data_IF_539136364133
#
_entry.id   IF_539136364133
#
_cell.length_a   1.000
_cell.length_b   1.000
_cell.length_c   1.000
_cell.angle_alpha   90.00
_cell.angle_beta   90.00
_cell.angle_gamma   90.00
#
_symmetry.space_group_name_H-M   'P 1'
#
loop_
_entity.id
_entity.type
_entity.pdbx_description
1 polymer ?
#
# COMPACT_ATOMS: atom_id res chain seq x y z
N UNK A 1 21.07 -19.90 2.99
CA UNK A 1 19.86 -18.83 3.08
C UNK A 1 21.36 -18.10 3.97
N UNK A 2 22.05 -17.48 3.04
CA UNK A 2 22.82 -15.93 3.95
C UNK A 2 21.70 -14.53 3.40
N UNK A 3 20.83 -14.06 4.79
CA UNK A 3 20.46 -13.03 4.63
C UNK A 3 18.93 -13.54 4.02
N UNK A 4 18.64 -14.37 3.89
CA UNK A 4 17.37 -13.95 3.04
C UNK A 4 17.73 -14.52 1.14
N UNK A 5 18.75 -14.08 0.67
CA UNK A 5 19.04 -14.33 -0.23
C UNK A 5 18.88 -15.82 -0.96
N UNK A 6 18.17 -15.30 -2.18
CA UNK A 6 18.54 -16.74 -2.70
C UNK A 6 19.71 -17.57 -3.12
N UNK A 7 19.98 -18.79 -3.22
CA UNK A 7 21.53 -19.30 -3.72
C UNK A 7 21.02 -20.01 -4.89
N UNK A 8 20.03 -19.95 -5.64
CA UNK A 8 19.97 -20.64 -7.17
C UNK A 8 18.59 -19.16 -7.63
N UNK A 9 19.05 -19.01 -9.06
CA UNK A 9 17.84 -18.39 -9.48
C UNK A 9 16.99 -19.37 -10.35
N UNK A 10 16.18 -19.26 -9.85
CA UNK A 10 14.82 -19.93 -10.44
C UNK A 10 13.45 -19.79 -9.94
N UNK A 11 12.72 -20.12 -10.60
CA UNK A 11 11.34 -19.77 -10.57
C UNK A 11 10.86 -21.61 -9.81
N UNK A 12 9.62 -20.91 -8.64
CA UNK A 12 9.10 -21.80 -7.66
C UNK A 12 7.09 -21.73 -7.40
N UNK A 13 7.02 -22.75 -7.30
CA UNK A 13 5.07 -22.92 -7.50
C UNK A 13 4.98 -23.48 -6.27
N UNK A 14 4.75 -22.47 -5.11
CA UNK A 14 4.31 -23.36 -3.85
C UNK A 14 3.38 -24.13 -3.86
N UNK A 15 2.04 -24.00 -4.43
CA UNK A 15 1.30 -25.04 -4.58
C UNK A 15 0.57 -24.90 -6.14
N UNK A 16 -0.01 -26.24 -6.31
CA UNK A 16 -0.56 -26.36 -7.74
C UNK A 16 -1.56 -24.86 -7.97
N UNK A 17 -2.14 -24.14 -8.95
CA UNK A 17 -2.58 -22.82 -9.17
C UNK A 17 -2.16 -21.84 -8.68
N UNK A 18 -0.98 -21.81 -7.86
CA UNK A 18 -0.48 -20.38 -7.24
C UNK A 18 0.62 -20.15 -8.91
N UNK A 19 0.55 -18.64 -8.59
CA UNK A 19 1.56 -18.19 -9.51
C UNK A 19 2.94 -18.21 -9.80
N UNK A 20 3.41 -18.91 -10.11
CA UNK A 20 5.67 -18.93 -10.22
C UNK A 20 6.16 -18.01 -9.63
N UNK A 21 7.11 -17.58 -8.73
CA UNK A 21 7.17 -16.44 -8.45
C UNK A 21 9.24 -17.07 -8.45
N UNK A 22 9.72 -15.86 -9.23
CA UNK A 22 11.09 -15.72 -9.62
C UNK A 22 11.82 -15.38 -7.65
N UNK A 23 12.59 -16.48 -7.32
CA UNK A 23 13.70 -16.08 -6.40
C UNK A 23 14.12 -14.59 -6.20
N UNK A 24 14.04 -14.29 -7.35
CA UNK A 24 14.68 -12.30 -7.30
C UNK A 24 13.65 -11.66 -6.76
N UNK A 25 12.34 -12.03 -6.87
CA UNK A 25 11.28 -11.31 -6.41
C UNK A 25 10.20 -12.08 -5.14
N UNK A 26 10.98 -12.80 -3.98
CA UNK A 26 10.58 -12.79 -3.20
C UNK A 26 10.22 -11.65 -2.35
N UNK A 27 9.33 -11.57 -1.40
CA UNK A 27 8.88 -10.72 -0.84
C UNK A 27 9.70 -10.25 0.10
N UNK A 28 10.49 -10.58 1.11
CA UNK A 28 11.83 -10.59 1.88
C UNK A 28 13.00 -9.74 1.15
N UNK A 29 13.11 -9.77 -0.53
CA UNK A 29 13.95 -9.60 -1.16
C UNK A 29 14.29 -7.67 -0.57
N UNK A 30 13.69 -6.78 -0.02
CA UNK A 30 13.99 -5.37 0.14
C UNK A 30 13.89 -5.39 1.84
N UNK A 31 14.00 -6.72 2.64
CA UNK A 31 14.14 -6.14 3.87
C UNK A 31 15.35 -6.22 4.90
N UNK A 32 15.60 -5.88 5.75
CA UNK A 32 17.40 -5.84 6.02
C UNK A 32 17.23 -7.73 6.49
N UNK A 33 18.74 -8.08 6.60
CA UNK A 33 18.79 -8.85 7.16
C UNK A 33 18.13 -9.68 8.59
N UNK A 34 18.25 -8.41 9.21
CA UNK A 34 17.79 -8.25 10.93
C UNK A 34 16.28 -8.69 10.67
N UNK A 35 15.49 -8.02 10.07
CA UNK A 35 14.02 -7.99 9.98
C UNK A 35 13.77 -9.67 8.53
N UNK A 36 14.59 -10.11 8.45
CA UNK A 36 14.82 -11.15 7.68
C UNK A 36 14.61 -12.30 8.91
N UNK A 37 15.13 -12.27 10.19
CA UNK A 37 15.70 -13.25 10.84
C UNK A 37 14.74 -13.28 11.89
N UNK A 38 13.95 -12.25 11.80
CA UNK A 38 12.93 -12.21 12.81
C UNK A 38 11.74 -12.31 11.55
N UNK A 39 11.21 -12.73 10.51
CA UNK A 39 10.05 -13.11 10.08
C UNK A 39 10.37 -14.92 9.67
N UNK A 40 11.67 -15.08 9.95
CA UNK A 40 11.89 -16.71 10.06
C UNK A 40 11.44 -17.41 11.52
N UNK A 41 11.84 -16.08 12.87
CA UNK A 41 11.08 -16.60 14.15
C UNK A 41 10.11 -16.74 14.10
N UNK A 42 9.29 -15.70 13.24
CA UNK A 42 7.54 -15.64 13.69
C UNK A 42 7.11 -16.68 12.58
N UNK A 43 7.49 -17.70 11.90
CA UNK A 43 7.19 -18.67 11.23
C UNK A 43 6.96 -19.81 12.39
N UNK A 44 8.47 -20.15 12.68
CA UNK A 44 7.75 -21.35 13.99
C UNK A 44 7.04 -20.82 14.64
N UNK A 45 6.69 -19.81 15.54
CA UNK A 45 5.69 -19.47 15.78
C UNK A 45 4.22 -19.99 15.10
N UNK A 46 3.97 -19.91 13.58
CA UNK A 46 2.86 -20.01 13.37
C UNK A 46 2.94 -21.80 12.79
N UNK A 47 3.97 -22.78 12.99
CA UNK A 47 3.82 -23.97 13.78
C UNK A 47 3.10 -24.91 14.12
N UNK A 48 2.85 -23.99 15.70
CA UNK A 48 1.64 -24.64 16.51
C UNK A 48 0.51 -23.90 16.61
N UNK A 49 0.55 -22.67 15.63
CA UNK A 49 -1.22 -22.21 15.62
C UNK A 49 -2.02 -22.90 14.75
N UNK A 50 -3.24 -23.12 15.62
CA UNK A 50 -4.50 -23.76 15.66
C UNK A 50 -5.07 -23.25 13.64
N UNK A 51 -5.01 -21.91 13.74
CA UNK A 51 -5.75 -21.56 12.46
C UNK A 51 -4.28 -20.30 11.89
N UNK A 52 -4.46 -19.45 11.21
CA UNK A 52 -3.93 -18.94 10.56
C UNK A 52 -4.62 -17.59 9.90
N UNK A 53 -5.37 -16.62 10.64
CA UNK A 53 -6.70 -16.22 10.37
C UNK A 53 -5.77 -14.72 8.83
N UNK A 54 -6.69 -14.96 8.12
CA UNK A 54 -6.06 -13.84 6.71
C UNK A 54 -7.18 -12.82 6.27
N UNK A 55 -6.46 -12.04 6.55
CA UNK A 55 -7.68 -10.31 6.31
C UNK A 55 -7.83 -10.42 4.54
N UNK A 56 -8.77 -11.52 3.61
CA UNK A 56 -8.51 -11.89 2.30
C UNK A 56 -9.89 -12.44 2.23
N UNK A 57 -10.84 -12.81 0.99
CA UNK A 57 -11.74 -13.66 0.67
C UNK A 57 -11.25 -15.08 0.16
N UNK A 58 -11.94 -16.08 -0.33
CA UNK A 58 -11.89 -16.82 -1.01
C UNK A 58 -11.59 -17.29 -2.38
N UNK A 59 -12.55 -16.09 -2.97
CA UNK A 59 -12.81 -15.59 -4.06
C UNK A 59 -11.97 -14.60 -4.66
N UNK A 60 -10.98 -14.45 -3.70
CA UNK A 60 -9.99 -13.44 -4.44
C UNK A 60 -8.24 -14.13 -4.46
N UNK A 61 -7.84 -15.35 -3.97
CA UNK A 61 -7.15 -16.48 -3.26
C UNK A 61 -7.20 -17.74 -3.44
N UNK A 62 -8.14 -18.17 -4.15
CA UNK A 62 -9.16 -19.63 -4.04
C UNK A 62 -7.50 -20.64 -3.98
N UNK A 63 -6.42 -20.37 -4.40
CA UNK A 63 -5.27 -21.42 -4.81
C UNK A 63 -3.90 -21.46 -3.21
N UNK A 64 -4.82 -20.26 -2.81
CA UNK A 64 -3.94 -19.59 -1.71
C UNK A 64 -4.69 -20.76 -0.19
N UNK A 65 -5.61 -21.04 -0.31
CA UNK A 65 -6.34 -21.69 0.77
C UNK A 65 -6.11 -23.37 0.66
N UNK A 66 -5.75 -23.76 -0.70
CA UNK A 66 -5.37 -25.24 -1.28
C UNK A 66 -4.33 -25.38 -0.32
N UNK A 67 -3.37 -24.70 -0.12
CA UNK A 67 -1.66 -25.12 0.05
C UNK A 67 -1.94 -25.43 1.81
N UNK A 68 -3.04 -25.01 3.13
CA UNK A 68 -3.37 -25.54 4.16
C UNK A 68 -4.93 -25.22 4.47
N UNK A 69 -5.71 -26.24 5.10
CA UNK A 69 -6.84 -26.25 5.78
C UNK A 69 -6.93 -24.95 6.80
N UNK A 70 -6.13 -24.57 7.22
CA UNK A 70 -5.15 -23.76 8.52
C UNK A 70 -5.66 -22.08 7.93
N UNK A 71 -5.42 -21.84 6.81
CA UNK A 71 -5.92 -20.47 6.50
C UNK A 71 -7.23 -19.79 6.20
N UNK A 72 -7.80 -19.23 7.46
CA UNK A 72 -9.10 -18.59 7.47
C UNK A 72 -9.08 -17.54 6.65
N UNK A 73 -9.86 -17.58 6.02
CA UNK A 73 -10.46 -16.18 4.91
C UNK A 73 -11.41 -15.27 6.35
N UNK A 74 -11.17 -14.08 6.71
CA UNK A 74 -11.81 -13.75 7.66
C UNK A 74 -12.17 -12.20 6.97
N UNK A 75 -11.73 -11.44 6.16
CA UNK A 75 -11.50 -10.25 5.46
C UNK A 75 -12.96 -10.24 4.73
N UNK A 76 -12.55 -9.29 3.74
CA UNK A 76 -11.88 -7.97 3.93
C UNK A 76 -12.76 -7.38 4.94
N UNK A 77 -11.10 -7.15 6.05
CA UNK A 77 -11.22 -6.26 7.20
C UNK A 77 -11.27 -4.80 6.42
N UNK A 78 -12.17 -4.14 6.38
CA UNK A 78 -13.36 -2.96 6.65
C UNK A 78 -13.22 -2.15 7.79
N UNK A 79 -12.72 -1.28 8.15
CA UNK A 79 -13.09 -0.51 9.27
C UNK A 79 -14.77 -0.31 8.81
N UNK A 80 -15.68 -0.42 10.20
CA UNK A 80 -16.99 0.08 10.23
C UNK A 80 -17.52 1.73 10.42
N UNK A 81 -17.98 1.61 9.24
CA UNK A 81 -18.16 3.55 9.13
C UNK A 81 -18.79 4.03 10.15
N UNK A 82 -18.41 4.15 11.55
CA UNK A 82 -19.49 4.43 12.63
C UNK A 82 -18.71 5.97 12.59
N UNK A 83 -19.68 7.39 11.90
CA UNK A 83 -19.42 8.88 12.18
C UNK A 83 -19.30 8.76 13.57
N UNK A 84 -19.29 8.53 14.28
CA UNK A 84 -19.34 8.21 16.31
C UNK A 84 -18.32 7.24 16.83
N UNK A 85 -17.13 6.74 15.80
CA UNK A 85 -16.04 6.26 16.34
C UNK A 85 -14.61 7.15 15.97
N UNK A 86 -14.18 7.15 16.69
CA UNK A 86 -12.39 7.93 16.26
C UNK A 86 -12.06 7.32 15.44
N UNK A 87 -11.38 7.83 14.44
CA UNK A 87 -10.47 7.50 13.48
C UNK A 87 -9.65 6.59 14.17
N UNK A 88 -9.29 5.10 13.69
CA UNK A 88 -8.02 4.29 13.89
C UNK A 88 -7.23 4.81 13.13
N UNK A 89 -7.14 5.65 12.36
CA UNK A 89 -6.08 6.16 11.94
C UNK A 89 -5.06 7.07 13.28
N UNK A 90 -3.76 6.57 13.00
CA UNK A 90 -2.38 6.67 13.57
C UNK A 90 -2.19 8.67 14.01
N UNK A 91 -2.50 9.13 12.28
CA UNK A 91 -2.40 10.00 11.94
C UNK A 91 -3.42 10.96 11.44
N UNK A 92 -3.49 12.03 11.80
CA UNK A 92 -4.56 13.26 11.77
C UNK A 92 -5.26 13.67 10.32
N UNK A 93 -6.34 13.18 10.00
CA UNK A 93 -6.97 13.26 8.43
C UNK A 93 -6.83 14.90 8.16
N UNK A 94 -6.82 14.85 6.92
CA UNK A 94 -6.68 16.16 6.64
C UNK A 94 -8.39 15.97 5.44
N UNK A 95 -9.61 16.16 5.94
CA UNK A 95 -10.94 16.19 5.60
C UNK A 95 -11.13 17.51 4.42
N UNK A 96 -10.42 18.57 4.25
CA UNK A 96 -10.19 19.35 3.35
C UNK A 96 -10.18 18.62 1.72
N UNK A 97 -9.69 17.84 0.89
CA UNK A 97 -9.75 17.04 -0.31
C UNK A 97 -10.91 16.49 -0.45
N UNK A 98 -11.94 15.92 0.46
CA UNK A 98 -13.11 15.53 0.21
C UNK A 98 -13.90 16.36 -0.02
N UNK A 99 -14.04 17.98 0.07
CA UNK A 99 -14.50 19.19 -0.27
C UNK A 99 -13.77 19.14 -2.01
N UNK A 100 -12.61 18.87 -2.19
CA UNK A 100 -12.17 19.36 -3.06
C UNK A 100 -12.34 18.26 -4.31
N UNK A 101 -12.83 17.00 -3.85
CA UNK A 101 -12.98 16.07 -4.36
C UNK A 101 -14.85 16.18 -5.11
N UNK A 102 -15.38 16.43 -4.00
CA UNK A 102 -17.14 17.07 -4.32
C UNK A 102 -16.81 17.95 -5.97
N UNK A 103 -16.12 18.76 -5.79
CA UNK A 103 -15.95 19.60 -7.37
C UNK A 103 -15.67 19.01 -8.15
N UNK A 104 -14.75 18.09 -8.69
CA UNK A 104 -14.22 16.60 -9.49
C UNK A 104 -15.38 16.32 -10.28
N UNK A 105 -15.33 16.32 -11.98
CA UNK A 105 -16.10 15.18 -12.05
C UNK A 105 -15.91 13.67 -12.20
N UNK A 106 -16.95 13.12 -11.77
CA UNK A 106 -16.89 11.51 -11.54
C UNK A 106 -16.11 10.64 -12.45
N UNK A 107 -15.22 9.75 -11.52
CA UNK A 107 -14.11 8.99 -11.91
C UNK A 107 -12.96 9.48 -12.61
N UNK A 108 -12.98 11.01 -12.60
CA UNK A 108 -12.26 11.96 -13.40
C UNK A 108 -10.24 12.09 -12.64
N UNK A 109 -10.21 11.79 -10.90
CA UNK A 109 -9.28 11.95 -10.45
C UNK A 109 -8.40 10.93 -10.14
N UNK A 110 -6.75 10.94 -10.28
CA UNK A 110 -6.23 10.06 -10.21
C UNK A 110 -5.58 9.89 -8.54
N UNK A 111 -6.17 9.38 -7.73
CA UNK A 111 -5.59 8.84 -6.37
C UNK A 111 -4.09 8.46 -6.40
N UNK A 112 -3.61 9.11 -5.70
CA UNK A 112 -1.76 8.19 -4.95
C UNK A 112 -1.48 8.40 -3.93
N UNK A 113 -1.71 7.53 -3.22
CA UNK A 113 -0.98 7.07 -1.66
C UNK A 113 -0.01 5.42 -2.18
N UNK A 114 1.19 6.33 -1.26
CA UNK A 114 2.35 4.79 -1.01
C UNK A 114 2.20 3.88 0.50
N UNK A 115 1.32 4.22 1.24
CA UNK A 115 0.90 3.69 2.65
C UNK A 115 1.63 4.56 3.46
N UNK A 116 1.29 3.86 4.45
CA UNK A 116 2.22 4.60 6.16
C UNK A 116 3.27 4.35 6.12
N UNK A 117 4.14 3.78 5.31
CA UNK A 117 5.75 3.02 5.33
C UNK A 117 7.10 3.10 4.54
N UNK A 118 6.58 3.39 3.16
CA UNK A 118 7.20 3.55 1.97
C UNK A 118 7.19 5.35 2.23
N UNK A 119 8.91 5.79 1.41
CA UNK A 119 9.70 6.90 1.71
C UNK A 119 10.23 6.77 0.19
N UNK A 120 9.74 7.79 -0.72
CA UNK A 120 10.03 7.67 -1.85
C UNK A 120 11.57 8.41 -1.98
N UNK A 121 12.52 7.66 -2.56
CA UNK A 121 13.48 8.22 -3.11
C UNK A 121 13.41 9.59 -4.05
N UNK A 122 14.02 11.03 -3.10
CA UNK A 122 13.70 12.21 -3.73
C UNK A 122 13.65 12.88 -5.48
N UNK A 123 14.49 11.68 -6.49
CA UNK A 123 14.56 11.06 -7.92
C UNK A 123 13.14 10.55 -8.08
N UNK A 124 12.40 10.00 -7.25
CA UNK A 124 11.28 9.06 -7.98
C UNK A 124 10.21 10.78 -7.80
N UNK A 125 10.41 10.79 -6.16
CA UNK A 125 9.52 11.90 -5.79
C UNK A 125 9.00 13.39 -7.12
N UNK A 126 10.18 13.93 -7.65
CA UNK A 126 10.36 14.56 -8.78
C UNK A 126 9.51 13.86 -9.79
N UNK A 127 10.20 12.73 -10.35
CA UNK A 127 9.44 12.47 -11.48
C UNK A 127 8.09 11.61 -11.62
N UNK A 128 7.67 11.82 -9.90
CA UNK A 128 6.21 11.33 -9.78
C UNK A 128 5.47 12.85 -10.19
N UNK A 129 6.34 13.91 -9.67
CA UNK A 129 5.37 15.22 -9.12
C UNK A 129 5.26 16.05 -10.51
N UNK A 130 6.29 15.55 -11.64
CA UNK A 130 6.53 16.26 -13.17
C UNK A 130 5.48 15.61 -13.85
N UNK A 131 4.92 14.11 -13.64
CA UNK A 131 4.18 13.56 -13.94
C UNK A 131 2.96 13.61 -14.06
N UNK A 132 2.55 13.53 -12.83
CA UNK A 132 1.40 14.43 -11.98
C UNK A 132 0.69 15.54 -13.19
N UNK A 133 1.67 16.56 -13.32
CA UNK A 133 1.30 17.80 -13.86
C UNK A 133 1.13 17.51 -15.32
N UNK A 134 2.40 16.84 -16.11
CA UNK A 134 2.08 15.98 -17.40
C UNK A 134 0.40 15.35 -18.13
N UNK A 135 0.30 14.77 -16.43
CA UNK A 135 -1.25 13.90 -17.08
C UNK A 135 -2.82 14.42 -17.27
N UNK A 136 -2.01 16.35 -16.52
CA UNK A 136 -2.71 17.14 -17.16
C UNK A 136 -4.77 16.59 -16.58
N UNK A 137 -4.37 15.53 -15.50
CA UNK A 137 -5.61 15.88 -14.90
C UNK A 137 -6.12 16.07 -13.07
N UNK A 138 -6.98 16.37 -12.80
CA UNK A 138 -7.39 16.03 -11.19
C UNK A 138 -6.57 14.91 -10.96
N UNK A 139 -5.64 15.15 -9.67
CA UNK A 139 -5.25 14.23 -9.19
C UNK A 139 -5.15 14.78 -6.93
N UNK A 140 -5.17 13.52 -6.47
CA UNK A 140 -5.12 13.83 -4.94
C UNK A 140 -4.00 13.20 -4.65
N UNK A 141 -2.66 13.60 -3.40
CA UNK A 141 -1.82 12.97 -3.77
C UNK A 141 -1.67 13.12 -2.16
N UNK A 142 -1.95 11.61 -1.31
CA UNK A 142 -0.33 12.15 0.09
C UNK A 142 0.99 12.00 0.17
N UNK A 143 1.12 12.92 0.61
CA UNK A 143 2.74 13.46 0.54
C UNK A 143 3.27 13.32 2.12
N UNK A 144 3.62 12.53 2.91
CA UNK A 144 4.12 13.08 4.07
C UNK A 144 4.95 13.68 4.53
N UNK A 145 5.26 14.13 5.15
CA UNK A 145 6.20 15.46 5.95
C UNK A 145 7.31 14.64 6.44
N UNK A 146 7.78 14.04 5.87
CA UNK A 146 8.92 13.15 6.25
C UNK A 146 9.98 13.68 5.48
N UNK A 147 9.65 14.06 4.40
CA UNK A 147 10.59 14.88 3.57
C UNK A 147 10.81 16.47 4.22
N UNK A 148 11.94 16.86 4.67
CA UNK A 148 12.31 18.39 5.12
C UNK A 148 12.09 19.49 4.40
N UNK A 149 10.75 19.77 4.57
CA UNK A 149 10.47 20.89 3.81
C UNK A 149 10.25 20.36 2.75
N UNK A 150 8.63 19.89 2.04
CA UNK A 150 7.77 19.48 1.32
C UNK A 150 8.35 20.16 0.00
N UNK A 151 8.18 21.85 0.63
CA UNK A 151 8.13 22.70 -0.67
C UNK A 151 9.46 23.24 -1.23
N UNK A 152 10.45 22.43 -0.62
CA UNK A 152 11.44 22.94 -1.52
C UNK A 152 12.53 21.49 -1.78
N UNK A 153 11.33 20.14 -1.71
CA UNK A 153 11.33 18.94 -2.72
C UNK A 153 11.08 19.06 -3.90
N UNK A 154 10.28 19.93 -4.20
CA UNK A 154 9.53 19.83 -5.56
C UNK A 154 10.29 20.53 -6.97
N UNK A 155 10.50 19.93 -7.84
CA UNK A 155 10.84 20.48 -9.06
C UNK A 155 10.12 22.02 -9.20
N UNK A 156 11.12 22.55 -9.62
CA UNK A 156 10.38 24.53 -9.82
C UNK A 156 10.01 24.46 -11.34
N UNK A 157 9.59 23.26 -11.88
CA UNK A 157 8.61 22.95 -13.22
C UNK A 157 6.91 22.24 -12.75
N UNK A 158 7.70 21.93 -10.96
CA UNK A 158 6.12 21.54 -10.59
C UNK A 158 5.12 22.93 -10.51
N UNK A 159 3.74 22.98 -10.86
CA UNK A 159 2.63 23.60 -10.67
C UNK A 159 1.36 22.92 -9.89
N UNK A 160 1.39 21.82 -9.75
CA UNK A 160 0.59 20.97 -8.99
C UNK A 160 -0.76 21.67 -9.26
N UNK A 161 -1.17 22.37 -10.44
CA UNK A 161 -2.51 23.51 -10.11
C UNK A 161 -3.95 22.62 -10.53
N UNK A 162 -3.90 21.38 -10.78
CA UNK A 162 -4.95 20.26 -10.81
C UNK A 162 -4.66 19.45 -9.86
N UNK A 163 -3.72 19.23 -8.99
CA UNK A 163 -3.72 18.58 -7.74
C UNK A 163 -4.61 19.07 -6.67
N UNK A 164 -4.61 18.33 -5.48
CA UNK A 164 -4.80 18.70 -3.93
C UNK A 164 -3.22 17.59 -3.05
N UNK A 165 -2.82 18.22 -2.56
CA UNK A 165 -1.33 17.34 -2.30
C UNK A 165 -2.04 17.08 -0.67
N UNK A 166 -1.90 16.14 0.18
CA UNK A 166 -2.19 16.11 2.09
C UNK A 166 -1.27 15.38 2.52
N UNK A 167 -0.84 15.60 3.41
CA UNK A 167 -0.20 14.96 4.53
C UNK A 167 -0.61 13.09 5.06
N UNK A 168 -2.34 13.59 5.03
CA UNK A 168 -2.33 12.44 5.69
C UNK A 168 -4.54 12.17 4.82
N UNK A 169 -4.80 11.27 4.59
CA UNK A 169 -5.94 11.31 3.75
C UNK A 169 -6.97 10.36 4.26
N UNK A 170 -7.98 10.40 4.46
CA UNK A 170 -9.31 9.61 4.38
C UNK A 170 -9.69 8.76 3.75
N UNK A 171 -8.44 7.70 3.17
CA UNK A 171 -8.57 6.89 2.17
C UNK A 171 -9.56 6.44 2.02
N UNK A 172 -10.30 5.67 2.91
CA UNK A 172 -11.42 4.90 2.73
C UNK A 172 -13.30 5.14 2.59
N UNK A 173 -12.88 6.67 2.81
CA UNK A 173 -13.97 7.49 2.66
C UNK A 173 -14.05 8.08 0.40
N UNK A 174 -12.67 8.39 0.30
CA UNK A 174 -12.13 8.77 -0.26
C UNK A 174 -11.88 7.17 -1.61
N UNK A 175 -11.91 6.22 -1.26
CA UNK A 175 -11.72 5.00 -2.02
C UNK A 175 -13.62 4.58 -1.84
N UNK A 176 -14.47 5.05 -1.49
CA UNK A 176 -16.07 4.30 -1.44
C UNK A 176 -16.98 5.44 -1.84
N UNK A 177 -16.48 6.79 -1.74
CA UNK A 177 -17.63 7.59 -2.23
C UNK A 177 -17.25 8.46 -3.13
N UNK A 178 -15.93 8.73 -3.51
CA UNK A 178 -15.54 9.23 -4.54
C UNK A 178 -14.62 8.80 -5.84
N UNK A 179 -14.17 7.89 -6.32
CA UNK A 179 -13.79 6.81 -6.87
C UNK A 179 -14.14 5.88 -7.35
N UNK A 180 -15.52 5.50 -7.33
CA UNK A 180 -16.35 4.36 -8.08
C UNK A 180 -17.11 4.86 -9.00
#
# INVERSE_FOLDING_TARGET
MVAGHPTRKQQIELSPGLPKIDTAQFPWRGVSKLWFTEIIKEMETLKVAQWWLCNTICDLEPAAFSISPRFLPIGPFMETYDNNKASSSLWQEDTTCLHWLDQQPTRSVVYVSFGSLVVLESNQFKELALALDLLNKPFLWVVRANHNNIDSSYPKEFHGSKGKIVAWAPQKRILNDFLK
#
